data_IF_055076994137
#
_entry.id   IF_055076994137
#
_cell.length_a   1.000
_cell.length_b   1.000
_cell.length_c   1.000
_cell.angle_alpha   90.00
_cell.angle_beta   90.00
_cell.angle_gamma   90.00
#
_symmetry.space_group_name_H-M   'P 1'
#
loop_
_entity.id
_entity.type
_entity.pdbx_description
1 polymer ?
#
# COMPACT_ATOMS: atom_id res chain seq x y z
N UNK A 1 -59.69 -39.85 26.64
CA UNK A 1 -58.52 -40.79 27.21
C UNK A 1 -57.55 -39.94 26.11
N UNK A 2 -57.23 -38.49 25.90
CA UNK A 2 -56.31 -37.86 26.69
C UNK A 2 -54.99 -38.43 27.10
N UNK A 3 -54.13 -37.40 26.45
CA UNK A 3 -52.53 -37.50 26.58
C UNK A 3 -51.31 -37.51 25.85
N UNK A 4 -51.75 -36.61 24.88
CA UNK A 4 -50.66 -36.16 24.05
C UNK A 4 -50.24 -35.05 23.50
N UNK A 5 -50.75 -33.83 24.61
CA UNK A 5 -50.64 -32.14 24.17
C UNK A 5 -50.01 -31.44 25.75
N UNK A 6 -48.78 -32.33 25.98
CA UNK A 6 -48.30 -31.47 27.14
C UNK A 6 -46.95 -31.58 26.72
N UNK A 7 -46.26 -31.28 25.74
CA UNK A 7 -44.46 -31.13 25.48
C UNK A 7 -43.97 -30.65 24.76
N UNK A 8 -44.52 -29.28 23.72
CA UNK A 8 -43.99 -28.25 22.96
C UNK A 8 -43.49 -26.91 23.48
N UNK A 9 -43.87 -26.61 24.30
CA UNK A 9 -44.39 -25.22 24.32
C UNK A 9 -43.10 -24.90 25.34
N UNK A 10 -41.92 -26.06 25.84
CA UNK A 10 -41.02 -25.21 26.67
C UNK A 10 -39.74 -25.19 26.40
N UNK A 11 -39.61 -25.07 25.01
CA UNK A 11 -38.12 -25.42 24.27
C UNK A 11 -38.45 -24.15 23.30
N UNK A 12 -39.34 -23.29 23.06
CA UNK A 12 -39.20 -21.51 22.00
C UNK A 12 -39.25 -20.85 23.04
N UNK A 13 -39.48 -20.77 24.47
CA UNK A 13 -39.82 -19.83 25.42
C UNK A 13 -38.06 -19.19 25.59
N UNK A 14 -36.69 -20.07 25.84
CA UNK A 14 -35.98 -19.54 25.74
C UNK A 14 -34.37 -19.76 24.91
N UNK A 15 -35.09 -18.91 24.10
CA UNK A 15 -33.53 -18.43 22.98
C UNK A 15 -33.98 -17.35 22.77
N UNK A 16 -34.48 -16.09 23.30
CA UNK A 16 -34.76 -14.78 23.27
C UNK A 16 -33.99 -13.68 23.58
N UNK A 17 -33.83 -13.83 25.45
CA UNK A 17 -33.61 -12.93 26.61
C UNK A 17 -32.61 -12.99 27.50
N UNK A 18 -31.52 -13.43 26.93
CA UNK A 18 -30.04 -13.67 27.40
C UNK A 18 -28.76 -13.80 26.29
N UNK A 19 -28.98 -12.48 25.96
CA UNK A 19 -27.77 -11.55 25.78
C UNK A 19 -28.16 -10.06 25.76
N UNK A 20 -28.92 -9.37 26.12
CA UNK A 20 -29.12 -7.79 25.92
C UNK A 20 -28.13 -7.20 27.09
N UNK A 21 -26.91 -7.02 26.28
CA UNK A 21 -26.07 -6.40 27.45
C UNK A 21 -27.00 -4.70 27.67
N UNK A 22 -27.04 -4.47 28.91
CA UNK A 22 -27.77 -2.89 29.85
C UNK A 22 -27.36 -1.76 28.62
N UNK A 23 -27.97 -1.35 28.23
CA UNK A 23 -28.08 -0.15 27.62
C UNK A 23 -26.82 0.62 27.62
N UNK A 24 -26.58 1.00 28.54
CA UNK A 24 -25.50 1.93 29.32
C UNK A 24 -23.85 0.83 28.88
N UNK A 25 -23.68 -0.27 28.82
CA UNK A 25 -22.83 -0.79 28.40
C UNK A 25 -22.42 -0.80 27.19
N UNK A 26 -23.60 -1.41 26.38
CA UNK A 26 -23.79 -0.47 24.65
C UNK A 26 -23.64 0.69 24.18
N UNK A 27 -24.48 1.66 24.96
CA UNK A 27 -23.40 3.13 24.67
C UNK A 27 -22.30 3.27 24.78
N UNK A 28 -22.02 2.86 26.01
CA UNK A 28 -20.34 3.16 26.33
C UNK A 28 -18.96 2.51 25.54
N UNK A 29 -19.73 1.14 24.92
CA UNK A 29 -18.42 0.57 23.61
C UNK A 29 -18.78 1.48 22.64
N UNK A 30 -20.04 1.93 22.26
CA UNK A 30 -19.94 2.89 20.89
C UNK A 30 -19.15 4.27 21.34
N UNK A 31 -19.38 4.55 22.23
CA UNK A 31 -18.99 5.72 22.66
C UNK A 31 -17.12 5.60 22.50
N UNK A 32 -16.34 4.22 23.12
CA UNK A 32 -15.16 4.08 23.16
C UNK A 32 -14.67 3.64 21.50
N UNK A 33 -15.73 3.12 20.76
CA UNK A 33 -15.14 3.09 19.04
C UNK A 33 -15.40 4.26 18.12
N UNK A 34 -16.42 5.24 19.33
CA UNK A 34 -16.02 6.87 18.36
C UNK A 34 -14.84 7.38 18.59
N UNK A 35 -14.57 7.28 20.10
CA UNK A 35 -13.23 8.19 20.36
C UNK A 35 -12.11 7.33 19.66
N UNK A 36 -11.99 6.00 19.46
CA UNK A 36 -11.29 5.35 18.78
C UNK A 36 -11.10 6.17 17.29
N UNK A 37 -11.79 5.93 16.55
CA UNK A 37 -12.25 6.70 15.29
C UNK A 37 -11.85 7.90 15.40
N UNK A 38 -11.97 8.82 16.27
CA UNK A 38 -11.92 10.77 16.59
C UNK A 38 -10.77 10.57 16.53
N UNK A 39 -9.35 9.65 17.16
CA UNK A 39 -8.50 9.72 17.05
C UNK A 39 -7.44 9.33 16.35
N UNK A 40 -7.98 7.96 15.46
CA UNK A 40 -7.90 7.98 14.08
C UNK A 40 -7.39 8.71 13.46
N UNK A 41 -8.84 9.81 12.86
CA UNK A 41 -8.79 10.51 12.55
C UNK A 41 -8.09 11.68 13.02
N UNK A 42 -7.61 12.13 13.88
CA UNK A 42 -6.58 13.50 14.52
C UNK A 42 -5.49 12.74 14.22
N UNK A 43 -4.78 11.42 13.87
CA UNK A 43 -3.63 10.87 14.00
C UNK A 43 -3.70 11.06 12.13
N UNK A 44 -4.81 10.67 11.42
CA UNK A 44 -4.97 10.66 9.73
C UNK A 44 -4.11 12.55 9.79
N UNK A 45 -4.79 13.23 10.27
CA UNK A 45 -4.50 14.88 10.14
C UNK A 45 -3.04 15.14 10.52
N UNK A 46 -2.54 14.65 11.82
CA UNK A 46 -1.26 15.04 11.68
C UNK A 46 -0.36 14.48 11.02
N UNK A 47 0.09 13.24 10.39
CA UNK A 47 0.70 12.82 9.38
C UNK A 47 0.48 13.69 8.48
N UNK A 48 -0.48 13.70 7.99
CA UNK A 48 -0.84 14.30 6.65
C UNK A 48 -0.17 16.24 6.58
N UNK A 49 0.09 16.36 8.21
CA UNK A 49 0.46 17.77 8.15
C UNK A 49 2.14 17.55 8.08
N UNK A 50 2.11 16.35 8.42
CA UNK A 50 3.67 16.08 8.55
C UNK A 50 4.58 16.22 6.72
N UNK A 51 3.85 15.86 5.76
CA UNK A 51 4.03 15.69 4.22
C UNK A 51 5.13 16.85 3.98
N UNK A 52 5.19 18.40 3.83
CA UNK A 52 5.56 19.19 3.49
C UNK A 52 7.74 18.60 4.43
N UNK A 53 7.20 18.63 5.76
CA UNK A 53 8.60 18.71 6.62
C UNK A 53 9.27 17.30 5.72
N UNK A 54 8.42 16.01 5.73
CA UNK A 54 8.94 14.58 5.29
C UNK A 54 9.77 14.81 3.35
N UNK A 55 9.29 15.57 3.04
CA UNK A 55 9.46 16.42 1.51
C UNK A 55 10.66 17.16 1.72
N UNK A 56 10.99 18.12 2.68
CA UNK A 56 12.05 18.78 2.96
C UNK A 56 13.34 18.34 3.01
N UNK A 57 13.12 17.13 3.89
CA UNK A 57 13.97 15.99 4.64
C UNK A 57 14.79 15.09 3.16
N UNK A 58 14.30 14.90 2.08
CA UNK A 58 14.78 14.72 1.54
C UNK A 58 15.66 15.40 0.72
N UNK A 59 15.90 16.55 0.78
CA UNK A 59 16.88 17.77 0.32
C UNK A 59 18.12 17.51 1.91
N UNK A 60 17.95 17.40 3.01
CA UNK A 60 18.84 17.39 4.06
C UNK A 60 20.11 17.38 3.17
N UNK A 61 20.98 18.05 4.22
CA UNK A 61 22.49 17.83 4.01
C UNK A 61 22.65 16.14 4.85
N UNK A 62 21.82 15.94 5.41
CA UNK A 62 22.13 15.06 6.50
C UNK A 62 22.33 13.37 6.10
N UNK A 63 22.38 12.59 5.86
CA UNK A 63 22.21 11.16 5.11
C UNK A 63 21.09 10.44 5.93
N UNK A 64 21.47 10.42 7.23
CA UNK A 64 20.67 9.86 7.64
C UNK A 64 19.03 10.11 8.15
N UNK A 65 18.84 11.38 7.57
CA UNK A 65 17.46 12.37 7.73
C UNK A 65 17.10 11.73 6.23
N UNK A 66 17.85 11.86 5.28
CA UNK A 66 17.17 11.51 3.70
C UNK A 66 16.50 10.16 3.95
N UNK A 67 17.68 8.92 4.24
CA UNK A 67 17.07 7.66 4.81
C UNK A 67 15.74 7.34 5.50
N UNK A 68 15.87 8.19 6.13
CA UNK A 68 14.73 8.32 7.45
C UNK A 68 13.44 8.48 6.59
N UNK A 69 13.74 9.49 6.22
CA UNK A 69 12.59 10.36 5.27
C UNK A 69 12.25 9.49 3.83
N UNK A 70 12.71 8.93 3.84
CA UNK A 70 12.55 8.17 2.34
C UNK A 70 11.45 6.42 3.08
N UNK A 71 12.30 5.98 3.88
CA UNK A 71 11.64 4.89 4.69
C UNK A 71 10.10 5.43 5.03
N UNK A 72 10.24 6.42 5.68
CA UNK A 72 9.16 6.80 6.20
C UNK A 72 8.01 7.19 5.02
N UNK A 73 8.21 7.56 4.34
CA UNK A 73 7.16 7.98 2.69
C UNK A 73 7.20 6.83 2.24
N UNK A 74 7.85 5.43 2.14
CA UNK A 74 7.35 3.98 1.72
C UNK A 74 6.40 3.59 2.21
N UNK A 75 6.99 3.82 4.11
CA UNK A 75 5.83 2.97 4.75
C UNK A 75 4.41 3.77 4.61
N UNK A 76 4.15 5.24 4.54
CA UNK A 76 2.97 5.74 3.94
C UNK A 76 2.51 5.43 2.57
N UNK A 77 3.15 4.55 1.98
CA UNK A 77 2.69 4.31 0.80
C UNK A 77 1.93 3.13 0.87
N UNK A 78 2.94 2.39 2.08
CA UNK A 78 2.18 0.94 2.04
C UNK A 78 0.79 0.99 2.79
N UNK A 79 0.54 1.36 3.33
CA UNK A 79 -0.74 2.12 4.29
C UNK A 79 -1.81 2.79 3.67
N UNK A 80 -1.49 3.08 2.36
CA UNK A 80 -2.28 3.86 1.84
C UNK A 80 -3.08 4.82 2.19
N UNK A 81 -1.99 5.40 2.79
CA UNK A 81 -2.35 6.86 3.44
C UNK A 81 -2.72 8.04 2.32
N UNK A 82 -3.52 9.12 2.50
CA UNK A 82 -3.51 10.36 1.35
C UNK A 82 -2.71 11.32 1.79
N UNK A 83 -1.97 11.36 1.00
CA UNK A 83 -0.96 13.04 0.94
C UNK A 83 -1.28 14.04 -0.15
N UNK A 84 -1.44 15.09 0.12
CA UNK A 84 -1.68 15.82 -0.92
C UNK A 84 -0.36 15.93 -2.05
N UNK A 85 -0.88 15.76 -3.04
CA UNK A 85 0.68 15.33 -4.39
C UNK A 85 1.50 14.57 -4.02
N UNK A 86 1.15 13.27 -3.41
CA UNK A 86 1.65 12.16 -3.54
C UNK A 86 2.75 11.64 -4.91
N UNK A 87 1.81 11.55 -5.88
CA UNK A 87 2.65 11.40 -6.63
C UNK A 87 3.97 11.95 -7.46
N UNK A 88 3.50 13.79 -6.98
CA UNK A 88 4.70 14.69 -6.79
C UNK A 88 5.68 14.51 -6.40
N UNK A 89 5.25 14.10 -4.58
CA UNK A 89 6.80 13.55 -3.72
C UNK A 89 7.21 12.60 -4.43
N UNK A 90 6.70 11.58 -4.86
CA UNK A 90 7.31 10.01 -4.96
C UNK A 90 8.41 10.50 -6.40
N UNK A 91 7.90 11.66 -7.49
CA UNK A 91 8.73 12.12 -7.94
C UNK A 91 10.13 12.83 -7.80
N UNK A 92 9.85 13.80 -6.90
CA UNK A 92 11.26 14.09 -6.30
C UNK A 92 11.60 13.01 -5.30
N UNK A 93 11.50 12.43 -4.51
CA UNK A 93 11.88 11.24 -4.29
C UNK A 93 12.96 10.28 -5.22
N UNK A 94 11.82 9.95 -6.25
CA UNK A 94 12.53 9.09 -7.20
C UNK A 94 14.27 9.98 -8.15
N UNK A 95 13.94 11.24 -7.94
CA UNK A 95 15.15 12.50 -8.96
C UNK A 95 16.62 11.77 -7.89
N UNK A 96 16.74 11.63 -6.51
CA UNK A 96 17.38 11.35 -5.64
C UNK A 96 18.33 10.05 -6.25
N UNK A 97 18.40 9.36 -6.90
CA UNK A 97 19.20 8.59 -7.79
C UNK A 97 20.07 9.04 -8.23
N UNK A 98 20.01 10.32 -8.67
CA UNK A 98 21.19 10.72 -9.36
C UNK A 98 22.42 11.43 -8.12
N UNK A 99 22.03 11.53 -7.28
CA UNK A 99 22.80 11.58 -6.02
C UNK A 99 24.18 11.22 -6.23
N UNK A 100 25.38 11.98 -5.21
CA UNK A 100 26.76 11.67 -5.52
C UNK A 100 26.92 10.36 -4.65
N UNK A 101 26.11 10.45 -3.81
CA UNK A 101 26.19 9.67 -2.56
C UNK A 101 25.33 8.22 -2.57
N UNK A 102 26.25 7.27 -2.81
CA UNK A 102 26.00 5.95 -3.12
C UNK A 102 24.97 4.99 -1.95
N UNK A 103 25.00 5.65 -0.96
CA UNK A 103 24.16 5.57 -0.06
C UNK A 103 22.65 5.79 -0.26
N UNK A 104 22.49 6.84 -0.59
CA UNK A 104 21.12 7.45 -1.07
C UNK A 104 20.53 6.86 -1.97
N UNK A 105 21.50 6.79 -3.47
CA UNK A 105 20.83 5.52 -4.01
C UNK A 105 20.20 4.57 -4.04
N UNK A 106 21.18 3.91 -3.40
CA UNK A 106 20.75 2.31 -2.50
C UNK A 106 19.46 2.35 -1.61
N UNK A 107 19.43 3.32 -0.96
CA UNK A 107 17.98 3.62 -0.69
C UNK A 107 16.81 3.62 -1.12
N UNK A 108 17.04 4.82 -2.30
CA UNK A 108 15.74 4.65 -3.56
C UNK A 108 15.78 3.14 -3.84
N UNK A 109 16.56 2.60 -4.45
CA UNK A 109 16.65 1.41 -5.44
C UNK A 109 15.70 0.35 -4.28
N UNK A 110 16.04 0.60 -3.06
CA UNK A 110 15.33 -0.17 -1.83
C UNK A 110 13.86 -0.14 -2.03
N UNK A 111 13.66 1.35 -1.57
CA UNK A 111 12.27 1.89 -1.67
C UNK A 111 11.59 1.50 -2.82
N UNK A 112 12.27 1.68 -4.09
CA UNK A 112 11.70 1.65 -5.25
C UNK A 112 11.22 -0.45 -5.25
N UNK A 113 11.63 -0.74 -5.33
CA UNK A 113 11.69 -2.40 -4.82
C UNK A 113 10.22 -2.78 -3.90
N UNK A 114 10.80 -2.01 -2.67
CA UNK A 114 9.43 -1.98 -1.61
C UNK A 114 7.65 -1.85 -2.15
N UNK A 115 7.90 -0.72 -3.29
CA UNK A 115 6.74 0.42 -3.46
C UNK A 115 6.10 -1.04 -4.49
N UNK A 116 7.25 -1.25 -5.43
CA UNK A 116 6.92 -1.85 -6.84
C UNK A 116 6.93 -3.66 -6.60
N UNK A 117 7.44 -4.13 -5.71
CA UNK A 117 6.98 -5.98 -5.48
C UNK A 117 6.94 -6.25 -4.23
N UNK A 118 6.74 -4.64 -3.21
CA UNK A 118 5.69 -5.85 -2.06
C UNK A 118 4.42 -5.85 -2.58
N UNK A 119 4.59 -7.38 -2.48
CA UNK A 119 3.12 -7.90 -3.01
C UNK A 119 2.75 -8.93 -1.50
N UNK A 120 1.85 -8.25 -0.71
CA UNK A 120 1.47 -8.30 0.56
C UNK A 120 1.28 -10.08 0.65
N UNK A 121 2.11 -10.55 1.87
CA UNK A 121 2.48 -12.04 2.25
C UNK A 121 0.85 -12.46 1.71
N UNK A 122 -0.01 -12.58 1.52
CA UNK A 122 -1.26 -13.28 1.45
C UNK A 122 -1.60 -13.45 -0.43
N UNK A 123 -0.30 -12.87 -1.08
CA UNK A 123 -0.69 -13.30 -2.42
C UNK A 123 0.22 -14.69 -2.61
N UNK A 124 -0.16 -15.89 -2.64
CA UNK A 124 0.79 -17.15 -2.35
C UNK A 124 1.59 -17.27 -3.84
N UNK A 125 1.22 -16.78 -4.34
CA UNK A 125 1.88 -17.25 -6.09
C UNK A 125 2.82 -15.91 -6.70
N UNK A 126 4.22 -16.60 -6.65
CA UNK A 126 5.16 -15.88 -7.29
C UNK A 126 5.14 -15.09 -8.43
N UNK A 127 4.18 -15.90 -9.88
CA UNK A 127 3.68 -15.54 -10.65
C UNK A 127 2.41 -14.88 -10.70
N UNK A 128 1.80 -14.40 -9.66
CA UNK A 128 1.33 -13.11 -9.41
C UNK A 128 1.51 -11.90 -9.07
N UNK A 129 2.46 -12.29 -8.48
CA UNK A 129 3.35 -11.06 -8.16
C UNK A 129 4.20 -10.58 -8.96
N UNK A 130 4.84 -11.18 -10.15
CA UNK A 130 5.53 -10.74 -10.93
C UNK A 130 4.55 -9.69 -12.30
N UNK A 131 3.29 -10.86 -12.42
CA UNK A 131 1.99 -9.61 -13.08
C UNK A 131 1.50 -8.49 -12.84
N UNK A 132 1.64 -8.28 -11.27
CA UNK A 132 1.27 -7.72 -10.56
C UNK A 132 2.27 -6.05 -10.50
N UNK A 133 3.58 -6.73 -10.36
CA UNK A 133 4.70 -5.97 -10.36
C UNK A 133 4.32 -4.76 -11.82
N UNK A 134 4.53 -6.02 -12.98
CA UNK A 134 4.54 -5.55 -14.20
C UNK A 134 3.94 -4.83 -14.34
N UNK A 135 2.46 -5.07 -13.74
CA UNK A 135 1.34 -3.84 -14.59
C UNK A 135 1.73 -2.43 -13.28
N UNK A 136 2.12 -2.62 -12.12
CA UNK A 136 2.28 -1.42 -11.63
C UNK A 136 3.38 -1.05 -12.13
N UNK A 137 4.46 -1.16 -13.00
CA UNK A 137 5.80 -0.46 -13.91
C UNK A 137 4.38 -0.04 -14.72
N UNK A 138 4.28 -0.48 -15.45
CA UNK A 138 3.54 -0.03 -16.84
C UNK A 138 2.39 1.25 -16.50
N UNK A 139 1.78 0.87 -15.56
CA UNK A 139 0.87 2.07 -14.79
C UNK A 139 1.41 3.24 -14.49
N UNK A 140 3.17 2.98 -13.73
CA UNK A 140 3.44 4.07 -13.70
C UNK A 140 4.03 4.38 -14.40
N UNK A 141 4.32 4.38 -15.77
CA UNK A 141 4.89 4.45 -17.07
C UNK A 141 3.62 5.63 -18.36
N UNK A 142 2.89 4.91 -17.84
CA UNK A 142 1.47 5.67 -18.69
C UNK A 142 1.38 6.70 -19.06
N UNK A 143 1.61 7.27 -17.89
CA UNK A 143 1.46 9.31 -18.35
C UNK A 143 2.83 9.37 -17.47
N UNK A 144 3.77 9.11 -17.68
CA UNK A 144 5.15 9.65 -17.24
C UNK A 144 5.90 10.44 -18.39
N UNK A 145 6.40 11.57 -17.86
CA UNK A 145 7.20 12.53 -18.34
C UNK A 145 8.36 12.30 -18.56
N UNK A 146 9.08 12.39 -19.56
CA UNK A 146 10.52 12.17 -19.88
C UNK A 146 11.64 12.03 -19.20
N UNK A 147 11.81 12.91 -18.07
CA UNK A 147 12.20 12.87 -17.00
C UNK A 147 11.90 12.00 -16.22
N UNK A 148 10.52 11.09 -16.09
CA UNK A 148 10.28 10.32 -15.22
C UNK A 148 10.91 8.84 -15.23
N UNK A 149 10.55 8.19 -16.98
CA UNK A 149 11.34 7.40 -17.72
C UNK A 149 12.73 7.25 -17.27
N UNK A 150 13.19 8.47 -17.62
CA UNK A 150 14.59 8.43 -17.49
C UNK A 150 15.27 8.11 -16.07
N UNK A 151 14.34 8.45 -14.69
CA UNK A 151 15.02 7.87 -13.56
C UNK A 151 14.85 6.78 -13.39
N UNK A 152 13.86 6.12 -13.96
CA UNK A 152 13.12 4.48 -13.93
C UNK A 152 13.84 3.67 -14.38
N UNK A 153 14.03 4.52 -15.87
CA UNK A 153 15.70 3.70 -16.28
C UNK A 153 16.62 3.39 -15.31
N UNK A 154 17.45 3.96 -15.05
CA UNK A 154 18.47 4.12 -14.00
C UNK A 154 18.33 3.80 -12.82
N UNK A 155 17.60 3.71 -12.70
CA UNK A 155 16.82 2.90 -10.95
C UNK A 155 17.47 1.30 -11.81
N UNK A 156 16.29 1.01 -13.18
CA UNK A 156 16.49 -0.42 -13.52
C UNK A 156 17.33 -1.05 -13.99
N UNK A 157 18.26 0.06 -14.06
CA UNK A 157 20.10 -0.57 -14.97
C UNK A 157 20.28 -1.30 -13.63
N UNK A 158 20.18 -0.44 -12.32
CA UNK A 158 20.84 -0.46 -10.85
C UNK A 158 20.66 -2.26 -10.61
N UNK A 159 19.07 -1.96 -10.27
CA UNK A 159 18.48 -3.21 -9.71
C UNK A 159 19.08 -4.39 -11.02
N UNK A 160 19.23 -4.72 -11.97
CA UNK A 160 19.23 -5.68 -12.77
C UNK A 160 21.15 -5.53 -12.35
N UNK A 161 22.00 -4.66 -12.08
CA UNK A 161 23.61 -4.89 -12.23
C UNK A 161 23.51 -5.60 -10.66
N UNK A 162 22.89 -5.19 -9.58
CA UNK A 162 22.38 -5.82 -8.47
C UNK A 162 22.37 -7.34 -8.49
N UNK A 163 21.26 -7.59 -9.57
CA UNK A 163 20.93 -8.74 -9.44
C UNK A 163 19.80 -9.14 -8.24
N UNK A 164 19.35 -8.26 -7.50
CA UNK A 164 17.79 -8.05 -7.02
C UNK A 164 16.24 -8.55 -7.77
N UNK A 165 16.46 -8.24 -8.80
CA UNK A 165 15.15 -8.84 -9.46
C UNK A 165 15.29 -9.98 -10.26
N UNK A 166 14.31 -10.80 -10.58
CA UNK A 166 14.60 -11.63 -11.45
C UNK A 166 13.99 -11.66 -12.45
N UNK A 167 15.42 -11.04 -13.16
CA UNK A 167 15.17 -10.12 -14.96
C UNK A 167 14.31 -11.61 -15.52
N UNK A 168 14.66 -12.96 -15.71
CA UNK A 168 14.25 -13.40 -15.90
C UNK A 168 12.29 -13.46 -16.03
N UNK A 169 11.58 -13.86 -15.09
CA UNK A 169 10.25 -13.88 -14.64
C UNK A 169 9.88 -12.36 -15.28
N UNK A 170 10.19 -11.58 -14.73
CA UNK A 170 9.45 -10.08 -15.40
C UNK A 170 9.30 -9.68 -16.40
N UNK A 171 10.82 -10.25 -17.17
CA UNK A 171 10.68 -9.91 -18.48
C UNK A 171 9.15 -11.42 -19.30
N UNK A 172 9.52 -12.47 -19.13
CA UNK A 172 8.78 -12.87 -19.34
C UNK A 172 6.94 -12.45 -19.17
N UNK A 173 6.85 -12.04 -17.59
CA UNK A 173 5.57 -11.55 -17.51
C UNK A 173 5.39 -9.91 -18.21
N UNK A 174 6.36 -9.33 -18.14
CA UNK A 174 6.28 -7.95 -19.68
C UNK A 174 5.98 -8.53 -20.67
N UNK A 175 6.90 -9.54 -21.15
CA UNK A 175 6.03 -10.10 -22.74
C UNK A 175 4.88 -10.71 -23.07
N UNK A 176 3.96 -11.59 -21.92
CA UNK A 176 3.12 -11.61 -21.55
C UNK A 176 2.01 -10.59 -22.01
N UNK A 177 2.18 -9.06 -20.74
CA UNK A 177 1.52 -8.30 -21.06
C UNK A 177 1.43 -7.44 -22.23
N UNK A 178 2.61 -7.33 -23.34
CA UNK A 178 2.87 -6.82 -24.78
C UNK A 178 2.12 -7.59 -25.54
N UNK A 179 2.12 -8.95 -25.38
CA UNK A 179 1.37 -9.75 -26.56
C UNK A 179 -0.42 -10.04 -26.19
N UNK A 180 -0.79 -9.90 -25.13
CA UNK A 180 -2.46 -9.88 -24.45
C UNK A 180 -2.23 -8.58 -23.88
N UNK A 181 -2.92 -7.84 -24.39
CA UNK A 181 -3.25 -5.97 -23.73
C UNK A 181 -4.12 -6.20 -22.83
N UNK A 182 -4.06 -5.49 -22.01
CA UNK A 182 -5.07 -5.59 -20.64
C UNK A 182 -6.67 -5.66 -21.10
N UNK A 183 -7.82 -6.36 -20.77
CA UNK A 183 -9.08 -6.11 -20.80
C UNK A 183 -9.62 -5.20 -19.85
N UNK A 184 -10.19 -3.78 -20.09
CA UNK A 184 -10.45 -2.97 -19.01
C UNK A 184 -10.84 -3.24 -18.29
N UNK A 185 -11.18 -4.50 -17.15
CA UNK A 185 -11.45 -4.48 -15.88
C UNK A 185 -10.67 -4.98 -15.27
N UNK A 186 -9.32 -4.81 -15.25
CA UNK A 186 -7.90 -5.25 -14.63
C UNK A 186 -7.42 -3.93 -14.07
N UNK A 187 -7.35 -3.17 -14.55
CA UNK A 187 -6.95 -1.53 -14.24
C UNK A 187 -7.93 -1.19 -12.66
N UNK A 188 -8.54 -1.88 -12.46
CA UNK A 188 -9.09 -1.46 -11.12
C UNK A 188 -8.09 -1.96 -10.22
N UNK A 189 -7.69 -3.34 -10.02
CA UNK A 189 -6.52 -3.78 -9.40
C UNK A 189 -5.28 -3.28 -9.45
N UNK A 190 -4.91 -2.78 -10.84
CA UNK A 190 -3.19 -2.21 -10.49
C UNK A 190 -3.51 -0.82 -10.34
N UNK A 191 -4.02 -0.33 -10.98
CA UNK A 191 -4.90 1.45 -10.44
C UNK A 191 -5.34 1.37 -8.90
N UNK A 192 -5.83 0.50 -8.24
CA UNK A 192 -5.93 0.57 -7.15
C UNK A 192 -4.51 0.05 -6.04
N UNK A 193 -3.74 -0.19 -6.77
CA UNK A 193 -2.53 -0.39 -6.10
C UNK A 193 -1.76 1.06 -6.20
N UNK A 194 -2.16 1.76 -7.11
CA UNK A 194 -1.17 2.82 -7.24
C UNK A 194 -2.24 4.04 -6.50
N UNK A 195 -3.34 4.45 -7.21
CA UNK A 195 -4.27 5.26 -6.12
C UNK A 195 -4.16 4.89 -4.90
#
# INVERSE_FOLDING_TARGET
>A
DEDNEMNVDNNQKKETEENKEPIEEQIMRVEEIVTFYKDGLRFIDLIEQANQDVVNLFNSPTLADCIQAIDFFVNIRHYRLTWPNMEQNLRLMFRLIWSVDESKCKAITQAFVKICFDVSPTIPQMNVCFRLTSGAIICALKDATFSEELYFEEILKQLIKEKKIPTEAIAEALWKLYKFPYDDNTDVIAGKILT
#
